data_IF_455574480276
#
_entry.id   IF_455574480276
#
_cell.length_a   1.000
_cell.length_b   1.000
_cell.length_c   1.000
_cell.angle_alpha   90.00
_cell.angle_beta   90.00
_cell.angle_gamma   90.00
#
_symmetry.space_group_name_H-M   'P 1'
#
loop_
_entity.id
_entity.type
_entity.pdbx_description
1 polymer ?
#
# COMPACT_ATOMS: atom_id res chain seq x y z
N UNK A 1 -89.92 24.64 20.97
CA UNK A 1 -90.06 23.44 22.18
C UNK A 1 -89.09 24.29 23.10
N UNK A 2 -89.87 24.67 23.46
CA UNK A 2 -90.72 23.83 25.54
C UNK A 2 -89.46 23.81 25.71
N UNK A 3 -88.77 24.19 27.51
CA UNK A 3 -89.33 24.48 28.55
C UNK A 3 -87.97 25.14 29.37
N UNK A 4 -87.88 26.67 29.99
CA UNK A 4 -88.43 26.76 31.15
C UNK A 4 -88.08 25.63 32.19
N UNK A 5 -87.14 26.39 33.04
CA UNK A 5 -86.95 25.56 34.72
C UNK A 5 -87.01 27.13 35.47
N UNK A 6 -87.87 27.79 36.61
CA UNK A 6 -87.40 28.57 36.92
C UNK A 6 -87.24 28.36 39.10
N UNK A 7 -86.35 29.26 39.08
CA UNK A 7 -86.31 28.95 40.41
C UNK A 7 -85.12 29.81 41.10
N UNK A 8 -85.18 31.31 41.34
CA UNK A 8 -85.30 32.19 42.93
C UNK A 8 -84.48 32.96 43.18
N UNK A 9 -83.90 34.38 43.07
CA UNK A 9 -84.40 35.03 43.33
C UNK A 9 -84.21 35.48 45.20
N UNK A 10 -83.68 35.61 45.35
CA UNK A 10 -83.66 37.29 46.16
C UNK A 10 -82.36 38.32 46.79
N UNK A 11 -83.27 39.25 46.01
CA UNK A 11 -82.32 40.50 46.38
C UNK A 11 -81.73 41.13 47.97
N UNK A 12 -80.47 41.50 47.69
CA UNK A 12 -80.37 42.79 48.39
C UNK A 12 -79.57 43.99 48.17
N UNK A 13 -79.78 44.70 48.04
CA UNK A 13 -78.66 46.12 47.55
C UNK A 13 -77.52 46.25 48.24
N UNK A 14 -76.16 46.87 47.75
CA UNK A 14 -75.62 47.78 48.59
C UNK A 14 -74.99 48.44 47.48
N UNK A 15 -74.79 49.73 46.99
CA UNK A 15 -74.53 51.08 47.67
C UNK A 15 -72.96 51.14 46.69
N UNK A 16 -73.38 52.54 46.18
CA UNK A 16 -72.09 52.97 45.12
C UNK A 16 -71.28 53.84 46.52
N UNK A 17 -69.81 53.10 46.12
CA UNK A 17 -68.45 53.57 47.45
C UNK A 17 -67.69 54.25 46.23
N UNK A 18 -67.39 54.80 46.22
CA UNK A 18 -66.37 55.13 44.96
C UNK A 18 -64.70 54.99 45.87
N UNK A 19 -64.08 54.39 45.42
CA UNK A 19 -62.87 53.74 46.09
C UNK A 19 -61.58 54.37 45.44
N UNK A 20 -60.80 55.46 45.90
CA UNK A 20 -59.45 56.03 45.27
C UNK A 20 -58.71 54.71 44.76
N UNK A 21 -58.11 54.40 43.63
CA UNK A 21 -57.30 53.68 43.45
C UNK A 21 -55.65 53.91 43.48
N UNK A 22 -55.38 53.68 44.99
CA UNK A 22 -54.29 53.80 45.21
C UNK A 22 -52.86 53.06 44.06
N UNK A 23 -52.22 54.03 43.22
CA UNK A 23 -51.45 53.51 42.24
C UNK A 23 -49.65 53.38 43.16
N UNK A 24 -50.10 52.08 43.52
CA UNK A 24 -48.56 51.48 43.83
C UNK A 24 -47.19 51.31 42.59
N UNK A 25 -46.88 52.43 42.77
CA UNK A 25 -45.36 52.51 42.06
C UNK A 25 -44.60 51.60 42.38
N UNK A 26 -44.30 50.62 41.13
CA UNK A 26 -43.68 49.85 41.28
C UNK A 26 -42.07 50.19 41.61
N UNK A 27 -41.72 49.43 42.56
CA UNK A 27 -40.33 49.42 43.63
C UNK A 27 -38.77 49.44 42.53
N UNK A 28 -38.61 50.53 42.28
CA UNK A 28 -37.41 50.53 41.30
C UNK A 28 -35.90 49.82 42.05
N UNK A 29 -36.12 48.54 40.97
CA UNK A 29 -34.75 47.34 41.71
C UNK A 29 -33.89 48.64 40.84
N UNK A 30 -32.75 48.37 41.93
CA UNK A 30 -31.82 49.01 41.30
C UNK A 30 -30.56 48.05 40.84
N UNK A 31 -30.76 47.28 39.49
CA UNK A 31 -29.96 46.56 39.10
C UNK A 31 -28.49 46.65 39.25
N UNK A 32 -27.36 46.94 40.30
CA UNK A 32 -26.30 46.87 40.49
C UNK A 32 -25.67 46.53 39.11
N UNK A 33 -24.93 47.58 38.54
CA UNK A 33 -23.93 46.62 37.34
C UNK A 33 -23.47 45.56 37.94
N UNK A 34 -23.68 44.80 36.36
CA UNK A 34 -22.97 43.49 36.57
C UNK A 34 -20.99 43.93 36.88
N UNK A 35 -20.34 43.83 37.86
CA UNK A 35 -19.00 44.00 37.72
C UNK A 35 -18.40 43.91 36.36
N UNK A 36 -17.47 44.12 35.74
CA UNK A 36 -17.03 44.08 34.17
C UNK A 36 -16.08 42.89 34.44
N UNK A 37 -16.64 42.17 33.43
CA UNK A 37 -15.52 40.42 33.51
C UNK A 37 -14.53 40.51 33.57
N UNK A 38 -13.46 40.35 34.42
CA UNK A 38 -12.28 40.70 34.68
C UNK A 38 -11.39 40.43 33.73
N UNK A 39 -10.35 41.37 33.12
CA UNK A 39 -9.74 40.89 31.37
C UNK A 39 -8.92 39.33 31.73
N UNK A 40 -9.86 38.58 31.38
CA UNK A 40 -8.70 37.03 30.83
C UNK A 40 -7.70 37.57 30.66
N UNK A 41 -6.52 36.62 31.86
CA UNK A 41 -5.05 36.98 31.82
C UNK A 41 -4.48 36.42 30.04
N UNK A 42 -4.19 37.42 29.24
CA UNK A 42 -3.41 37.18 28.04
C UNK A 42 -2.36 35.97 28.22
N UNK A 43 -2.58 35.03 27.68
CA UNK A 43 -1.84 33.89 27.49
C UNK A 43 -1.07 34.18 26.47
N UNK A 44 0.52 34.29 26.71
CA UNK A 44 1.33 34.09 25.97
C UNK A 44 1.22 33.37 24.61
N UNK A 45 1.61 33.96 23.83
CA UNK A 45 1.51 33.28 22.06
C UNK A 45 2.81 33.51 21.69
N UNK A 46 3.13 32.39 20.36
CA UNK A 46 4.12 32.38 20.14
C UNK A 46 3.63 32.71 18.76
N UNK A 47 4.19 33.86 18.34
CA UNK A 47 3.58 34.08 16.26
C UNK A 47 4.98 33.43 15.61
N UNK A 48 4.16 32.79 14.24
CA UNK A 48 4.82 32.63 13.72
C UNK A 48 4.20 33.01 12.05
N UNK A 49 4.97 33.78 11.14
CA UNK A 49 4.89 34.84 10.15
C UNK A 49 4.21 33.97 9.10
N UNK A 50 5.40 32.47 8.94
CA UNK A 50 5.31 31.63 8.04
C UNK A 50 5.47 30.32 8.49
N UNK A 51 4.68 29.50 8.45
CA UNK A 51 5.28 27.87 8.50
C UNK A 51 5.04 27.16 6.87
N UNK A 52 5.68 26.47 6.49
CA UNK A 52 5.50 25.55 5.32
C UNK A 52 5.99 24.75 4.78
N UNK A 53 6.46 23.73 3.58
CA UNK A 53 6.75 22.97 3.43
C UNK A 53 5.87 21.69 2.00
N UNK A 54 6.74 20.86 1.97
CA UNK A 54 6.40 19.86 0.48
C UNK A 54 5.71 19.10 1.49
N UNK A 55 4.64 18.43 0.79
CA UNK A 55 3.77 17.30 0.98
C UNK A 55 4.34 16.16 0.16
N UNK A 56 5.21 14.87 0.61
CA UNK A 56 6.20 14.18 -0.58
C UNK A 56 5.91 13.03 -0.35
N UNK A 57 5.29 12.01 -1.16
CA UNK A 57 5.73 10.64 -1.63
C UNK A 57 6.31 10.94 -3.17
N UNK A 58 5.58 11.36 -3.56
CA UNK A 58 6.52 11.66 -4.73
C UNK A 58 5.39 13.33 -4.56
N UNK A 59 5.76 14.17 -5.55
CA UNK A 59 4.99 15.62 -5.37
C UNK A 59 3.46 15.53 -5.40
N UNK A 60 2.69 15.98 -4.38
CA UNK A 60 1.20 16.08 -4.27
C UNK A 60 0.74 17.49 -5.15
N UNK A 61 -0.95 16.79 -5.27
CA UNK A 61 -0.85 17.26 -6.62
C UNK A 61 -2.08 18.72 -5.72
N UNK A 62 -1.93 19.17 -6.51
CA UNK A 62 -2.67 20.67 -6.33
C UNK A 62 -4.21 20.45 -5.99
N UNK A 63 -4.91 21.31 -5.12
CA UNK A 63 -6.00 20.74 -4.02
C UNK A 63 -6.16 19.76 -2.64
N UNK A 64 -5.12 19.24 -2.87
CA UNK A 64 -4.48 18.56 -1.54
C UNK A 64 -5.02 19.22 -0.43
N UNK A 65 -5.51 18.74 0.86
CA UNK A 65 -6.39 19.62 1.89
C UNK A 65 -5.17 19.49 3.05
N UNK A 66 -4.74 20.56 3.67
CA UNK A 66 -3.64 20.78 4.20
C UNK A 66 -4.29 20.77 6.06
N UNK A 67 -4.27 20.46 7.17
CA UNK A 67 -4.45 20.43 8.14
C UNK A 67 -3.12 20.60 9.11
N UNK A 68 -3.27 22.35 9.82
CA UNK A 68 -2.16 21.98 10.93
C UNK A 68 -2.98 22.37 11.94
N UNK A 69 -2.43 21.67 13.25
CA UNK A 69 -3.23 21.23 14.27
C UNK A 69 -2.16 21.53 15.75
N UNK A 70 -2.56 22.50 16.33
CA UNK A 70 -1.57 22.95 17.42
C UNK A 70 -1.65 21.49 18.69
N UNK A 71 -0.49 21.44 19.17
CA UNK A 71 -0.41 20.30 20.19
C UNK A 71 0.08 20.65 21.58
N UNK A 72 -0.47 20.03 22.78
CA UNK A 72 0.23 20.82 23.37
C UNK A 72 1.82 19.98 24.07
N UNK A 73 2.35 20.08 25.39
CA UNK A 73 3.26 19.11 25.32
C UNK A 73 3.43 17.28 25.78
N UNK A 74 2.25 16.73 25.52
CA UNK A 74 1.74 15.40 25.83
C UNK A 74 0.99 15.16 24.34
N UNK A 75 1.63 16.16 23.73
CA UNK A 75 1.02 15.76 22.27
C UNK A 75 -0.29 15.90 21.67
N UNK A 76 -1.26 16.53 22.74
CA UNK A 76 -2.79 16.43 22.82
C UNK A 76 -3.35 17.86 22.05
N UNK A 77 -3.86 17.53 21.27
CA UNK A 77 -4.44 18.48 20.54
C UNK A 77 -4.98 19.59 20.95
N UNK A 78 -4.74 20.57 21.72
CA UNK A 78 -5.19 22.29 22.06
C UNK A 78 -6.62 22.34 21.46
N UNK A 79 -7.13 22.22 20.09
CA UNK A 79 -8.52 22.91 19.76
C UNK A 79 -7.99 23.78 18.47
N UNK A 80 -6.82 24.24 18.52
CA UNK A 80 -6.30 25.52 17.73
C UNK A 80 -6.18 24.52 16.23
N UNK A 81 -6.36 25.18 14.88
CA UNK A 81 -6.15 24.45 14.30
C UNK A 81 -5.87 25.21 12.92
N UNK A 82 -5.40 25.14 11.89
CA UNK A 82 -5.57 25.82 10.37
C UNK A 82 -5.79 25.00 9.67
N UNK A 83 -6.30 25.53 8.40
CA UNK A 83 -6.71 24.95 7.11
C UNK A 83 -6.31 25.89 6.21
N UNK A 84 -5.97 25.02 5.18
CA UNK A 84 -4.73 25.43 3.57
C UNK A 84 -5.14 24.58 2.29
N UNK A 85 -4.95 24.70 1.60
CA UNK A 85 -4.59 23.94 0.83
C UNK A 85 -3.29 23.89 -0.32
N UNK A 86 -2.92 22.99 -1.07
CA UNK A 86 -1.83 23.07 -1.98
C UNK A 86 -2.20 23.43 -3.03
N UNK A 87 -1.56 24.73 -3.85
CA UNK A 87 -1.86 25.49 -4.76
C UNK A 87 -1.34 25.49 -6.07
N UNK A 88 -0.45 24.33 -6.09
CA UNK A 88 0.57 24.01 -6.98
C UNK A 88 0.92 22.37 -7.05
N UNK A 89 1.59 21.71 -8.06
CA UNK A 89 1.46 20.56 -8.45
C UNK A 89 3.09 20.35 -7.96
N UNK A 90 3.74 20.59 -6.95
CA UNK A 90 4.63 20.39 -6.81
C UNK A 90 5.01 20.00 -5.24
N UNK A 91 3.62 20.03 -4.27
CA UNK A 91 3.56 19.71 -2.90
C UNK A 91 3.72 21.02 -2.20
N UNK A 92 3.96 22.19 -2.95
CA UNK A 92 4.09 22.89 -1.74
C UNK A 92 3.22 23.64 -0.71
N UNK A 93 3.03 23.56 0.53
CA UNK A 93 1.93 24.71 1.04
C UNK A 93 2.71 25.80 2.06
N UNK A 94 1.60 26.48 2.38
CA UNK A 94 1.97 27.48 3.72
C UNK A 94 0.43 28.06 4.45
N UNK A 95 1.13 28.29 5.46
CA UNK A 95 0.14 28.63 6.35
C UNK A 95 1.01 30.31 7.13
N UNK A 96 0.18 31.53 7.30
CA UNK A 96 0.48 32.18 7.51
C UNK A 96 0.25 33.15 8.66
N UNK A 97 0.96 33.67 8.98
CA UNK A 97 0.46 34.42 10.67
C UNK A 97 -0.23 33.41 11.44
N UNK A 98 0.31 32.43 12.01
CA UNK A 98 -0.20 31.40 12.91
C UNK A 98 0.52 32.07 14.43
N UNK A 99 -0.53 31.38 15.38
CA UNK A 99 -0.69 32.36 16.33
C UNK A 99 -0.57 30.90 17.30
N UNK A 100 0.14 30.43 18.22
CA UNK A 100 0.43 28.87 19.55
C UNK A 100 0.64 29.50 20.31
N UNK A 101 0.15 28.73 21.66
CA UNK A 101 -0.10 28.98 22.98
C UNK A 101 1.84 27.65 22.81
N UNK A 102 1.63 26.52 22.32
CA UNK A 102 3.07 25.92 22.19
C UNK A 102 3.29 25.48 21.24
N UNK A 103 4.30 24.98 21.20
CA UNK A 103 5.23 25.14 19.79
C UNK A 103 5.38 23.86 18.73
N UNK A 104 4.68 22.60 19.78
CA UNK A 104 4.41 21.15 18.99
C UNK A 104 2.88 21.68 18.00
N UNK A 105 3.37 20.93 16.95
CA UNK A 105 2.23 20.73 15.72
C UNK A 105 1.86 19.64 15.36
N UNK A 106 0.92 19.07 14.68
CA UNK A 106 0.91 17.97 13.71
C UNK A 106 0.56 18.65 12.30
N UNK A 107 0.92 18.34 11.60
CA UNK A 107 0.66 18.44 10.10
C UNK A 107 -0.37 17.29 9.72
N UNK A 108 -1.51 17.54 9.19
CA UNK A 108 -2.16 16.25 8.31
C UNK A 108 -2.63 16.56 6.72
N UNK A 109 -1.78 16.44 6.13
CA UNK A 109 -2.21 16.08 4.21
C UNK A 109 -2.68 14.83 3.54
N UNK A 110 -3.83 15.48 2.92
CA UNK A 110 -5.12 14.49 2.41
C UNK A 110 -4.54 14.77 0.67
N UNK A 111 -4.71 13.74 -0.16
CA UNK A 111 -4.77 14.43 -1.64
C UNK A 111 -3.54 13.59 -2.40
N UNK A 112 -4.15 13.14 -3.29
CA UNK A 112 -3.30 12.67 -4.56
C UNK A 112 -2.22 13.13 -4.96
N UNK A 113 -0.97 11.70 -5.17
CA UNK A 113 0.01 12.15 -5.33
C UNK A 113 0.72 11.58 -6.51
N UNK A 114 2.06 11.85 -6.99
CA UNK A 114 2.63 11.57 -8.12
C UNK A 114 3.15 10.09 -7.70
N UNK A 115 2.48 8.60 -8.05
CA UNK A 115 3.40 7.87 -7.88
C UNK A 115 4.64 7.43 -9.03
N UNK A 116 5.94 7.25 -8.06
CA UNK A 116 6.97 7.68 -8.95
C UNK A 116 7.40 6.12 -9.20
N UNK A 117 6.95 5.00 -9.19
CA UNK A 117 6.80 3.53 -9.04
C UNK A 117 6.28 3.54 -10.55
N UNK A 118 5.18 4.11 -10.92
CA UNK A 118 4.32 3.64 -11.72
C UNK A 118 4.36 5.10 -13.02
N UNK A 119 4.57 5.74 -12.52
CA UNK A 119 5.14 7.44 -13.55
C UNK A 119 3.34 7.94 -13.54
N UNK A 120 2.95 7.95 -12.98
CA UNK A 120 1.12 8.16 -12.76
C UNK A 120 0.36 9.13 -11.33
N UNK A 121 -0.38 9.64 -11.50
CA UNK A 121 -1.19 10.03 -10.74
C UNK A 121 -1.79 9.06 -9.70
N UNK A 122 -2.09 9.20 -8.19
CA UNK A 122 -2.87 8.12 -8.13
C UNK A 122 -4.28 8.11 -7.77
N UNK A 123 -4.56 7.15 -8.08
CA UNK A 123 -5.70 6.79 -8.65
C UNK A 123 -6.81 7.22 -7.07
N UNK A 124 -6.08 7.35 -5.78
CA UNK A 124 -7.14 7.83 -4.89
C UNK A 124 -6.32 8.68 -4.42
N UNK A 125 -6.74 8.92 -2.72
CA UNK A 125 -6.08 9.82 -2.26
C UNK A 125 -5.36 9.30 -0.49
N UNK A 126 -3.97 10.22 -0.39
CA UNK A 126 -3.59 9.01 0.65
C UNK A 126 -3.22 10.14 1.86
N UNK A 127 -3.14 9.79 2.98
CA UNK A 127 -3.21 10.25 3.89
C UNK A 127 -1.99 10.78 4.48
N UNK A 128 -0.83 11.87 4.49
CA UNK A 128 0.44 11.84 5.49
C UNK A 128 0.13 12.38 6.53
N UNK A 129 1.28 12.08 7.79
CA UNK A 129 1.11 12.91 8.70
C UNK A 129 2.72 13.47 9.72
N UNK A 130 2.75 14.56 9.97
CA UNK A 130 4.23 14.87 10.69
C UNK A 130 3.62 15.47 11.73
N UNK A 131 4.84 15.38 12.69
CA UNK A 131 4.67 16.14 13.67
C UNK A 131 6.07 16.43 14.03
N UNK A 132 6.20 18.01 14.20
CA UNK A 132 7.02 18.77 14.32
C UNK A 132 7.04 19.73 16.16
N UNK A 133 8.59 20.40 16.07
CA UNK A 133 8.60 21.24 17.17
C UNK A 133 9.46 22.51 16.24
N UNK A 134 7.99 23.63 16.38
CA UNK A 134 8.64 25.16 15.67
C UNK A 134 9.85 25.84 16.03
N UNK A 135 10.01 25.51 17.31
CA UNK A 135 10.94 26.57 18.20
C UNK A 135 11.85 26.66 16.92
N UNK A 136 12.61 25.12 16.49
CA UNK A 136 14.30 25.46 15.59
C UNK A 136 13.58 25.78 14.46
N UNK A 137 12.51 25.85 13.63
CA UNK A 137 12.09 26.03 11.90
C UNK A 137 10.69 25.79 11.73
N UNK A 138 10.26 26.49 10.82
CA UNK A 138 9.40 26.96 10.15
C UNK A 138 8.95 26.15 8.55
N UNK A 139 9.97 25.59 8.56
CA UNK A 139 10.16 24.17 7.44
C UNK A 139 9.63 22.97 8.11
N UNK A 140 8.24 22.72 7.11
CA UNK A 140 7.66 21.26 7.59
C UNK A 140 7.23 20.18 6.67
N UNK A 141 8.31 19.45 6.19
CA UNK A 141 7.93 18.85 5.09
C UNK A 141 7.10 17.30 5.89
N UNK A 142 6.37 16.78 4.85
CA UNK A 142 5.56 16.01 5.36
C UNK A 142 5.89 14.21 4.33
N UNK A 143 6.29 13.67 4.68
CA UNK A 143 6.26 12.46 3.95
C UNK A 143 6.53 10.93 4.78
N UNK A 144 6.75 9.70 3.97
CA UNK A 144 5.98 8.67 4.63
C UNK A 144 7.22 8.31 6.00
N UNK A 145 8.20 8.70 6.00
CA UNK A 145 9.15 8.99 7.20
C UNK A 145 8.25 9.15 8.32
N UNK A 146 7.84 10.55 8.33
CA UNK A 146 7.15 11.59 9.02
C UNK A 146 5.99 10.94 9.56
N UNK A 147 5.31 10.08 8.35
CA UNK A 147 3.86 9.58 9.24
C UNK A 147 4.18 8.11 9.64
N UNK A 148 5.12 7.13 9.41
CA UNK A 148 5.49 6.28 10.15
C UNK A 148 5.73 6.35 11.46
N UNK A 149 6.45 7.33 12.24
CA UNK A 149 7.30 7.64 13.14
C UNK A 149 5.86 8.78 14.11
N UNK A 150 5.06 9.01 13.41
CA UNK A 150 3.75 9.30 14.54
C UNK A 150 3.37 8.74 15.69
N UNK A 151 2.99 7.52 15.42
CA UNK A 151 2.72 6.74 16.34
C UNK A 151 3.45 6.47 17.48
N UNK A 152 4.61 6.33 16.87
CA UNK A 152 5.98 5.53 17.77
C UNK A 152 6.31 7.09 18.83
N UNK A 153 6.84 8.18 18.23
CA UNK A 153 6.87 9.59 19.00
C UNK A 153 5.62 9.74 19.73
N UNK A 154 4.55 9.34 19.75
CA UNK A 154 3.38 9.68 20.71
C UNK A 154 3.49 8.88 22.03
N UNK A 155 3.91 7.27 21.52
CA UNK A 155 3.82 6.39 22.28
C UNK A 155 5.10 6.85 23.49
N UNK A 156 6.45 7.24 23.02
CA UNK A 156 7.81 7.48 23.45
C UNK A 156 7.28 8.69 24.68
N UNK A 157 6.66 9.88 24.21
CA UNK A 157 6.19 11.28 24.99
C UNK A 157 5.24 10.70 25.87
N UNK A 158 4.06 9.85 25.71
CA UNK A 158 3.16 9.08 26.49
C UNK A 158 4.25 8.67 27.59
N UNK A 159 5.37 8.02 27.53
CA UNK A 159 6.20 7.17 28.50
C UNK A 159 6.90 8.17 28.96
N UNK A 160 6.92 9.30 28.84
CA UNK A 160 7.86 10.34 29.38
C UNK A 160 8.82 10.68 28.85
N UNK A 161 9.26 10.45 27.63
CA UNK A 161 10.33 10.99 26.81
C UNK A 161 9.79 12.57 26.48
N UNK A 162 10.83 13.30 26.43
CA UNK A 162 11.02 14.61 25.51
C UNK A 162 10.54 14.58 24.28
N UNK A 163 10.03 15.67 23.32
CA UNK A 163 9.82 15.57 21.66
C UNK A 163 11.02 15.24 21.28
N UNK A 164 12.08 15.69 21.02
CA UNK A 164 13.43 15.86 20.14
C UNK A 164 14.02 14.48 20.52
N UNK A 165 14.35 14.05 21.40
CA UNK A 165 14.65 12.68 21.77
C UNK A 165 13.94 11.64 21.63
N UNK A 166 12.74 11.78 21.54
CA UNK A 166 11.18 10.50 20.78
C UNK A 166 11.52 10.76 19.50
N UNK A 167 11.94 12.14 18.61
CA UNK A 167 11.67 11.98 17.49
C UNK A 167 13.30 11.42 16.86
N UNK A 168 14.17 11.46 17.15
CA UNK A 168 15.42 10.93 16.87
C UNK A 168 15.42 9.25 17.16
N UNK A 169 14.98 9.27 18.36
CA UNK A 169 14.37 7.34 18.58
C UNK A 169 13.68 7.03 17.12
N UNK A 170 12.36 7.41 17.18
CA UNK A 170 11.59 6.61 15.98
C UNK A 170 12.07 6.98 14.79
N UNK A 171 12.67 7.84 14.61
CA UNK A 171 13.25 7.44 13.03
C UNK A 171 14.60 6.47 13.16
N UNK A 172 15.60 6.84 13.98
CA UNK A 172 16.70 5.76 13.75
C UNK A 172 15.78 4.16 13.60
N UNK A 173 15.03 3.62 14.84
CA UNK A 173 13.92 2.28 14.46
C UNK A 173 13.13 2.51 13.58
N UNK A 174 12.86 3.38 12.84
CA UNK A 174 11.97 3.39 11.60
C UNK A 174 13.31 2.78 10.33
N UNK A 175 14.18 3.78 10.23
CA UNK A 175 15.10 3.08 9.04
C UNK A 175 16.18 2.49 9.57
N UNK A 176 16.08 1.74 10.56
CA UNK A 176 16.65 0.70 10.69
C UNK A 176 16.23 -0.39 10.44
N UNK A 177 14.64 -0.71 10.01
CA UNK A 177 14.12 -1.83 9.23
C UNK A 177 14.12 -1.77 7.88
N UNK A 178 14.88 -0.60 7.72
CA UNK A 178 15.02 -0.80 6.17
C UNK A 178 16.43 -0.76 5.64
N UNK A 179 17.40 -0.98 6.44
CA UNK A 179 19.11 -1.08 6.68
C UNK A 179 19.62 0.12 5.92
N UNK A 180 18.94 1.75 6.44
CA UNK A 180 18.89 2.84 6.49
C UNK A 180 19.14 3.79 6.88
N UNK A 181 19.47 2.97 8.68
CA UNK A 181 19.74 3.87 9.86
C UNK A 181 21.35 4.31 9.40
N UNK A 182 21.79 6.30 9.88
CA UNK A 182 23.24 6.20 10.26
C UNK A 182 23.44 7.39 11.54
N UNK A 183 24.42 7.68 11.75
CA UNK A 183 24.20 8.62 12.77
C UNK A 183 23.77 10.18 12.91
N UNK A 184 23.83 10.42 12.04
CA UNK A 184 23.72 11.61 11.55
C UNK A 184 22.50 12.08 10.17
N UNK A 185 21.14 11.31 9.99
CA UNK A 185 20.15 11.39 9.18
C UNK A 185 19.50 12.89 10.07
N UNK A 186 19.49 13.78 8.54
CA UNK A 186 18.91 14.98 9.06
C UNK A 186 17.17 14.51 9.50
N UNK A 187 16.43 15.77 10.35
CA UNK A 187 15.24 15.36 11.14
C UNK A 187 14.25 14.98 9.84
N UNK A 188 12.93 14.03 9.68
CA UNK A 188 12.59 13.69 8.89
C UNK A 188 11.45 14.82 8.42
N UNK A 189 11.48 15.36 8.50
CA UNK A 189 10.00 16.92 8.05
C UNK A 189 11.32 17.60 7.85
N UNK A 190 12.67 17.33 7.30
CA UNK A 190 13.88 18.36 6.47
C UNK A 190 13.71 17.99 5.55
N UNK A 191 13.70 16.22 5.17
CA UNK A 191 14.44 15.56 4.11
C UNK A 191 13.20 15.68 3.19
N UNK A 192 13.88 15.66 1.60
CA UNK A 192 13.07 16.17 0.32
C UNK A 192 13.22 15.35 -0.80
N UNK A 193 12.37 14.58 -1.03
CA UNK A 193 13.05 13.76 -2.37
C UNK A 193 13.33 14.09 -3.32
N UNK A 194 12.97 15.63 -4.05
CA UNK A 194 13.23 16.44 -4.76
C UNK A 194 14.34 17.01 -5.24
N UNK A 195 14.98 16.91 -3.66
CA UNK A 195 16.66 17.46 -3.82
C UNK A 195 17.58 16.40 -3.67
N UNK A 196 18.77 16.87 -3.87
CA UNK A 196 19.85 15.76 -3.89
C UNK A 196 20.25 16.06 -2.49
N UNK A 197 21.20 14.61 -2.28
CA UNK A 197 21.88 14.69 -0.87
C UNK A 197 21.22 12.91 -0.34
N UNK A 198 22.59 12.18 0.18
CA UNK A 198 22.27 10.67 0.64
C UNK A 198 20.92 10.89 1.75
N UNK A 199 20.32 11.05 2.73
CA UNK A 199 19.25 11.29 3.20
C UNK A 199 17.96 11.43 2.41
N UNK A 200 17.91 12.24 0.91
CA UNK A 200 16.83 12.45 0.58
C UNK A 200 16.81 10.98 -0.64
N UNK A 201 18.26 10.53 -0.71
CA UNK A 201 18.00 9.18 -1.75
C UNK A 201 17.32 8.17 -1.01
N UNK A 202 17.58 8.13 0.65
CA UNK A 202 17.03 7.45 1.30
C UNK A 202 15.75 7.64 2.00
N UNK A 203 15.05 8.23 1.81
CA UNK A 203 14.16 8.98 1.52
C UNK A 203 12.88 8.53 0.58
N UNK A 204 13.32 8.44 -0.34
CA UNK A 204 12.86 7.79 -1.92
C UNK A 204 13.11 6.47 -1.84
N UNK A 205 14.13 5.81 -1.53
CA UNK A 205 14.68 4.18 -1.19
C UNK A 205 13.27 3.69 -0.72
N UNK A 206 13.11 3.81 0.73
CA UNK A 206 12.33 4.09 1.62
C UNK A 206 10.58 4.02 0.59
N UNK A 207 10.31 5.33 0.12
CA UNK A 207 9.37 5.60 -0.38
C UNK A 207 8.95 4.58 -1.32
N UNK A 208 9.92 4.00 -2.14
CA UNK A 208 9.29 3.14 -3.58
C UNK A 208 9.30 1.59 -2.80
N UNK A 209 10.13 1.21 -2.08
CA UNK A 209 10.26 0.30 -1.03
C UNK A 209 8.44 -0.08 -0.80
N UNK A 210 8.07 1.19 0.14
CA UNK A 210 6.33 1.09 0.83
C UNK A 210 5.36 0.83 -0.33
N UNK A 211 6.12 1.67 -1.47
CA UNK A 211 4.42 1.93 -2.71
C UNK A 211 4.91 0.53 -3.24
N UNK A 212 5.80 0.12 -3.66
CA UNK A 212 6.08 -1.43 -4.95
C UNK A 212 4.82 -1.00 -5.83
N UNK A 213 4.13 -1.77 -6.57
CA UNK A 213 3.06 -1.90 -7.25
C UNK A 213 1.65 -1.85 -5.94
N UNK A 214 1.84 -1.65 -5.13
CA UNK A 214 0.10 -1.76 -4.79
C UNK A 214 -0.81 -0.65 -4.80
N UNK A 215 -1.80 -1.21 -4.69
CA UNK A 215 -2.78 0.16 -4.95
C UNK A 215 -2.93 0.98 -3.71
N UNK A 216 -3.49 2.37 -3.87
CA UNK A 216 -3.62 3.50 -2.39
C UNK A 216 -4.69 2.38 -1.36
N UNK A 217 -5.22 1.84 -1.54
CA UNK A 217 -5.62 1.40 -0.64
C UNK A 217 -4.52 0.48 0.42
N UNK A 218 -4.06 -0.77 -0.42
CA UNK A 218 -3.06 -1.86 0.13
C UNK A 218 -1.81 -0.53 0.76
N UNK A 219 -1.02 -0.12 0.15
CA UNK A 219 -0.43 1.27 0.74
C UNK A 219 -0.89 1.77 1.97
N UNK A 220 -1.94 2.33 2.05
CA UNK A 220 -2.50 2.91 2.90
C UNK A 220 -2.80 1.68 4.32
N UNK A 221 -3.11 0.61 4.04
CA UNK A 221 -3.53 0.01 5.13
C UNK A 221 -1.41 -0.90 5.29
N UNK A 222 -0.92 -0.90 4.42
CA UNK A 222 0.83 -1.41 4.62
C UNK A 222 1.27 -0.35 6.02
N UNK A 223 1.15 1.01 5.85
CA UNK A 223 1.61 2.24 6.72
C UNK A 223 1.26 1.58 7.93
N UNK A 224 -0.53 1.62 8.07
CA UNK A 224 -1.20 2.11 9.28
C UNK A 224 -0.78 0.61 10.00
N UNK A 225 -0.62 -0.67 9.57
CA UNK A 225 -0.29 -1.93 10.35
C UNK A 225 1.06 -1.47 10.68
N UNK A 226 2.37 -0.81 9.71
CA UNK A 226 3.52 -0.77 10.45
C UNK A 226 3.89 0.26 11.53
N UNK A 227 2.88 1.26 11.43
CA UNK A 227 2.57 1.89 11.94
C UNK A 227 1.76 1.66 13.69
N UNK A 228 1.27 0.55 13.48
CA UNK A 228 0.60 -0.17 14.41
C UNK A 228 1.49 -1.20 15.09
N UNK A 229 2.62 -1.67 14.23
CA UNK A 229 3.35 -2.95 14.97
C UNK A 229 4.94 -2.15 15.75
N UNK A 230 5.38 -1.27 15.29
CA UNK A 230 6.08 -0.23 15.47
C UNK A 230 5.34 1.04 16.95
N UNK A 231 4.46 0.65 16.84
CA UNK A 231 4.53 2.19 17.96
C UNK A 231 4.99 1.70 19.18
N UNK A 232 5.14 0.47 19.56
CA UNK A 232 5.24 0.04 21.27
C UNK A 232 6.99 0.08 21.33
N UNK A 233 7.47 -0.59 20.83
CA UNK A 233 8.99 -0.95 20.94
C UNK A 233 9.59 -0.37 19.42
N UNK A 234 9.20 -0.18 18.23
CA UNK A 234 9.97 0.60 16.68
C UNK A 234 10.69 -1.06 16.41
N UNK A 235 10.19 -2.08 16.81
CA UNK A 235 10.51 -3.44 16.02
C UNK A 235 9.39 -3.86 15.25
N UNK A 236 9.84 -3.85 13.90
CA UNK A 236 9.25 -4.59 12.54
C UNK A 236 8.90 -6.44 13.36
N UNK A 237 7.70 -7.01 14.05
CA UNK A 237 8.34 -7.87 14.71
C UNK A 237 6.78 -9.17 13.82
N UNK A 238 6.14 -8.27 12.75
CA UNK A 238 5.47 -8.90 11.60
C UNK A 238 6.58 -8.99 10.03
N UNK A 239 6.65 -10.62 10.41
CA UNK A 239 7.01 -11.80 8.94
C UNK A 239 6.32 -11.14 7.99
N UNK A 240 5.12 -10.98 7.63
CA UNK A 240 3.93 -11.12 6.47
C UNK A 240 4.30 -9.38 6.30
N UNK A 241 4.21 -8.34 7.27
CA UNK A 241 4.45 -7.37 6.73
C UNK A 241 6.00 -6.94 6.10
N UNK A 242 7.10 -7.88 6.90
CA UNK A 242 8.66 -7.38 6.46
C UNK A 242 8.61 -7.92 5.14
N UNK A 243 8.39 -9.09 4.83
CA UNK A 243 8.14 -10.02 3.82
C UNK A 243 7.22 -9.32 2.04
N UNK A 244 6.24 -8.47 2.82
CA UNK A 244 5.55 -7.62 1.89
C UNK A 244 6.59 -6.19 1.18
N UNK A 245 7.56 -5.56 1.76
CA UNK A 245 8.41 -4.98 1.38
C UNK A 245 9.30 -5.60 0.85
N UNK A 246 9.90 -6.52 1.15
CA UNK A 246 11.15 -7.53 0.34
C UNK A 246 10.40 -7.72 -1.11
N UNK A 247 9.17 -8.07 -1.11
CA UNK A 247 8.29 -8.21 -2.39
C UNK A 247 8.16 -7.14 -3.05
N UNK A 248 7.58 -6.04 -2.64
CA UNK A 248 7.90 -4.77 -3.17
C UNK A 248 9.23 -4.55 -3.79
N UNK A 249 10.26 -4.32 -3.12
CA UNK A 249 11.65 -4.14 -3.47
C UNK A 249 11.99 -4.95 -4.48
N UNK A 250 11.59 -6.24 -4.12
CA UNK A 250 12.10 -7.37 -5.47
C UNK A 250 11.52 -7.14 -6.80
N UNK A 251 9.89 -6.81 -6.59
CA UNK A 251 9.10 -6.54 -8.00
C UNK A 251 10.03 -5.23 -8.78
N UNK A 252 10.26 -3.99 -7.94
CA UNK A 252 10.21 -2.67 -8.38
C UNK A 252 11.58 -2.54 -9.53
N UNK A 253 11.21 -2.01 -11.06
CA UNK A 253 12.03 -1.19 -11.62
C UNK A 253 12.48 0.10 -11.08
N UNK A 254 14.02 -0.45 -10.62
CA UNK A 254 14.21 0.85 -10.24
C UNK A 254 14.92 2.00 -11.00
N UNK A 255 15.14 1.58 -12.39
CA UNK A 255 15.88 2.87 -13.35
C UNK A 255 14.58 3.28 -13.93
N UNK A 256 13.34 2.90 -14.43
CA UNK A 256 11.87 3.37 -14.54
C UNK A 256 11.72 4.00 -13.62
N UNK A 257 11.51 3.56 -12.43
CA UNK A 257 11.19 4.85 -11.23
C UNK A 257 11.85 6.20 -11.43
N UNK A 258 12.92 6.01 -11.18
CA UNK A 258 14.24 6.94 -11.15
C UNK A 258 13.66 7.90 -12.75
N UNK A 259 13.53 7.40 -13.83
CA UNK A 259 13.09 8.03 -14.94
C UNK A 259 11.70 8.93 -15.05
N UNK A 260 10.63 8.08 -14.25
CA UNK A 260 9.49 8.60 -14.36
C UNK A 260 9.66 10.42 -12.78
N UNK A 261 10.53 9.82 -11.85
CA UNK A 261 10.37 11.15 -11.43
C UNK A 261 11.06 12.41 -12.27
N UNK A 262 11.44 12.03 -12.61
CA UNK A 262 13.34 13.01 -13.41
C UNK A 262 11.92 13.49 -14.81
N UNK A 263 11.27 12.89 -14.95
CA UNK A 263 10.47 13.55 -16.15
C UNK A 263 9.35 14.11 -15.30
N UNK A 264 8.73 13.86 -13.93
CA UNK A 264 8.10 14.22 -13.48
C UNK A 264 8.47 16.09 -12.83
N UNK A 265 9.58 16.39 -12.42
CA UNK A 265 10.44 17.16 -12.15
C UNK A 265 10.90 17.96 -13.18
N UNK A 266 11.63 17.65 -14.72
CA UNK A 266 11.27 18.35 -15.45
C UNK A 266 9.97 19.23 -16.17
N UNK A 267 8.80 18.41 -16.03
CA UNK A 267 7.78 18.66 -16.19
C UNK A 267 7.17 20.14 -14.92
N UNK A 268 7.72 20.05 -13.76
CA UNK A 268 7.47 20.90 -13.09
C UNK A 268 8.76 22.16 -12.87
N UNK A 269 9.43 22.16 -13.78
CA UNK A 269 10.82 23.15 -13.93
C UNK A 269 11.56 22.90 -13.03
N UNK A 270 12.25 21.73 -11.90
CA UNK A 270 13.12 21.47 -11.12
C UNK A 270 14.07 21.16 -11.75
N UNK A 271 15.02 22.17 -11.62
CA UNK A 271 16.42 21.81 -11.92
C UNK A 271 17.17 21.01 -10.71
N UNK A 272 17.42 19.46 -10.34
CA UNK A 272 17.71 18.42 -9.48
C UNK A 272 18.32 17.44 -10.00
N UNK A 273 18.98 16.90 -9.53
CA UNK A 273 19.74 15.65 -9.26
C UNK A 273 18.92 14.71 -8.23
N UNK A 274 18.52 13.73 -8.57
CA UNK A 274 17.95 12.82 -7.90
C UNK A 274 19.24 11.77 -7.70
N UNK A 275 19.97 11.57 -6.32
CA UNK A 275 20.76 10.92 -5.68
C UNK A 275 20.45 9.21 -5.78
N UNK A 276 21.48 8.19 -5.59
CA UNK A 276 21.53 6.95 -5.67
C UNK A 276 20.10 6.34 -4.74
N UNK A 277 19.56 6.06 -5.18
CA UNK A 277 18.17 5.45 -3.74
C UNK A 277 18.40 3.83 -4.04
N UNK A 278 18.92 3.76 -5.50
CA UNK A 278 18.93 2.76 -5.94
C UNK A 278 19.85 1.24 -4.87
N UNK A 279 21.47 1.80 -4.43
CA UNK A 279 22.29 1.28 -4.07
C UNK A 279 21.60 1.40 -2.33
N UNK A 280 20.67 1.91 -1.91
CA UNK A 280 19.84 1.80 -0.47
C UNK A 280 18.91 0.98 -0.90
N UNK A 281 17.57 0.82 -2.18
CA UNK A 281 17.41 -0.30 -1.91
C UNK A 281 17.94 -1.91 -1.79
N UNK A 282 18.79 -1.87 -2.70
CA UNK A 282 19.56 -2.93 -3.45
C UNK A 282 20.31 -3.01 -1.64
N UNK A 283 20.88 -2.31 -1.10
CA UNK A 283 21.25 -2.84 0.75
C UNK A 283 20.47 -3.34 1.31
N UNK A 284 19.36 -2.68 1.52
CA UNK A 284 17.88 -3.36 1.85
C UNK A 284 17.83 -4.78 1.67
N UNK A 285 17.88 -5.01 0.20
CA UNK A 285 17.89 -6.79 -0.21
C UNK A 285 18.78 -7.71 0.33
N UNK A 286 19.80 -7.07 0.30
CA UNK A 286 21.18 -7.74 0.83
C UNK A 286 20.95 -8.11 2.48
N UNK A 287 20.63 -7.22 3.54
CA UNK A 287 21.01 -7.28 4.37
C UNK A 287 19.40 -7.70 5.89
N UNK A 288 18.43 -7.49 5.12
CA UNK A 288 17.12 -7.44 5.67
C UNK A 288 17.00 -8.97 6.05
N UNK A 289 16.40 -9.58 7.30
CA UNK A 289 16.39 -10.73 8.01
C UNK A 289 14.41 -10.66 6.93
N UNK A 290 13.87 -10.33 6.78
CA UNK A 290 12.74 -11.01 6.25
C UNK A 290 12.45 -11.69 5.21
N UNK A 291 11.67 -12.50 4.91
CA UNK A 291 12.10 -13.49 3.27
C UNK A 291 10.93 -13.00 2.20
N UNK A 292 12.09 -13.37 1.12
CA UNK A 292 10.81 -12.92 0.12
C UNK A 292 9.82 -14.15 -0.15
N UNK A 293 8.50 -13.77 -0.29
CA UNK A 293 7.68 -14.57 -0.26
C UNK A 293 6.79 -14.97 -1.64
N UNK A 294 6.84 -13.74 -2.45
CA UNK A 294 6.10 -13.81 -3.83
C UNK A 294 6.41 -14.38 -4.34
N UNK A 295 5.79 -15.87 -4.48
CA UNK A 295 6.52 -16.79 -5.74
C UNK A 295 5.68 -17.46 -7.07
N UNK A 296 5.93 -18.01 -8.07
CA UNK A 296 4.54 -18.70 -8.76
C UNK A 296 4.01 -19.31 -8.13
N UNK A 297 2.79 -18.74 -8.84
CA UNK A 297 1.82 -19.96 -7.96
C UNK A 297 1.33 -20.62 -8.89
N UNK A 298 0.63 -21.91 -8.89
CA UNK A 298 0.13 -23.19 -9.71
C UNK A 298 -1.36 -23.37 -8.90
N UNK A 299 -2.28 -22.97 -8.95
CA UNK A 299 -3.66 -22.81 -8.40
C UNK A 299 -4.22 -24.26 -8.99
N UNK A 300 -4.81 -25.10 -7.90
CA UNK A 300 -5.71 -26.07 -8.33
C UNK A 300 -6.57 -26.36 -9.29
N UNK A 301 -7.09 -25.27 -9.68
CA UNK A 301 -8.35 -25.26 -10.82
C UNK A 301 -8.16 -24.16 -12.04
N UNK A 302 -8.46 -24.03 -12.90
CA UNK A 302 -8.27 -23.12 -13.79
C UNK A 302 -9.77 -22.91 -13.90
N UNK A 303 -9.54 -22.08 -15.59
CA UNK A 303 -10.94 -22.08 -16.47
C UNK A 303 -11.08 -23.75 -16.92
N UNK A 304 -9.98 -23.79 -17.16
CA UNK A 304 -10.89 -25.18 -18.24
C UNK A 304 -10.22 -26.45 -16.94
N UNK A 305 -10.53 -26.69 -15.94
CA UNK A 305 -10.68 -27.79 -15.37
C UNK A 305 -9.70 -27.76 -14.14
N UNK A 306 -8.86 -29.26 -13.90
CA UNK A 306 -7.68 -29.25 -13.28
C UNK A 306 -6.30 -28.56 -13.58
N UNK A 307 -5.70 -28.13 -13.05
CA UNK A 307 -4.50 -27.75 -13.49
C UNK A 307 -3.22 -28.64 -13.44
N UNK A 308 -2.95 -28.54 -14.57
CA UNK A 308 -1.71 -29.61 -14.61
C UNK A 308 -0.56 -29.29 -13.74
N UNK A 309 0.06 -27.86 -13.68
CA UNK A 309 1.30 -27.37 -12.77
C UNK A 309 0.25 -27.82 -11.43
N UNK A 310 -0.55 -27.97 -11.00
CA UNK A 310 -1.01 -27.88 -9.75
C UNK A 310 0.10 -29.14 -8.86
N UNK A 311 0.69 -29.09 -7.52
CA UNK A 311 0.93 -30.06 -6.54
C UNK A 311 1.78 -31.27 -6.90
N UNK A 312 2.07 -31.87 -6.62
CA UNK A 312 2.09 -33.54 -7.13
C UNK A 312 1.29 -34.71 -7.67
N UNK A 313 0.08 -33.55 -8.22
CA UNK A 313 -1.00 -34.77 -8.37
C UNK A 313 -0.37 -35.05 -9.94
N UNK A 314 -0.28 -36.45 -10.12
CA UNK A 314 0.15 -37.32 -11.34
C UNK A 314 -1.29 -38.34 -11.64
N UNK A 315 -2.19 -38.47 -11.26
CA UNK A 315 -3.11 -38.88 -11.56
C UNK A 315 -4.47 -38.42 -12.19
N UNK A 316 -4.07 -38.47 -13.61
CA UNK A 316 -4.76 -37.79 -14.90
C UNK A 316 -5.76 -38.39 -15.87
N UNK A 317 -6.58 -38.64 -16.10
CA UNK A 317 -7.04 -39.20 -16.68
C UNK A 317 -7.68 -38.60 -17.98
N UNK A 318 -8.12 -38.98 -19.45
CA UNK A 318 -8.89 -38.15 -20.79
C UNK A 318 -9.43 -37.36 -20.24
N UNK A 319 -9.37 -35.88 -21.11
CA UNK A 319 -10.16 -34.51 -20.73
C UNK A 319 -9.33 -33.37 -20.87
N UNK A 320 -9.94 -32.33 -20.28
CA UNK A 320 -9.91 -31.26 -20.08
C UNK A 320 -9.04 -30.88 -19.25
N UNK A 321 -7.65 -30.05 -19.35
CA UNK A 321 -7.02 -29.57 -18.62
C UNK A 321 -6.63 -27.91 -18.63
N UNK A 322 -6.45 -27.31 -16.93
CA UNK A 322 -5.90 -26.30 -17.45
C UNK A 322 -3.88 -25.99 -17.47
N UNK A 323 -3.33 -25.41 -17.97
CA UNK A 323 -2.25 -24.96 -17.81
C UNK A 323 -1.96 -23.54 -17.06
N UNK A 324 -2.25 -23.55 -15.90
CA UNK A 324 -2.80 -22.00 -14.90
C UNK A 324 -1.46 -22.24 -14.14
N UNK A 325 -0.98 -20.72 -13.99
CA UNK A 325 -0.38 -19.74 -13.63
C UNK A 325 -0.02 -18.60 -12.81
N UNK A 326 0.09 -18.35 -11.77
CA UNK A 326 0.09 -17.04 -11.46
C UNK A 326 1.15 -16.24 -11.15
N UNK A 327 1.74 -15.55 -12.06
CA UNK A 327 3.19 -15.16 -11.98
C UNK A 327 3.20 -13.69 -10.99
N UNK A 328 3.88 -13.39 -10.29
CA UNK A 328 4.55 -11.97 -9.76
C UNK A 328 5.13 -11.27 -10.45
N UNK A 329 5.16 -9.99 -10.47
CA UNK A 329 5.92 -9.05 -11.18
C UNK A 329 7.52 -9.48 -11.32
N UNK A 330 7.72 -9.29 -12.29
CA UNK A 330 9.43 -9.23 -12.92
C UNK A 330 9.71 -10.96 -12.78
N UNK A 331 8.76 -12.09 -12.50
CA UNK A 331 8.94 -13.57 -12.84
C UNK A 331 8.61 -13.75 -14.23
N UNK A 332 9.08 -14.62 -14.61
CA UNK A 332 9.43 -15.43 -15.59
C UNK A 332 8.53 -16.93 -15.62
N UNK A 333 8.26 -17.78 -16.41
CA UNK A 333 8.10 -19.76 -16.41
C UNK A 333 8.00 -20.02 -17.84
N UNK A 334 9.02 -20.68 -17.76
CA UNK A 334 9.24 -21.99 -18.93
C UNK A 334 8.67 -22.83 -18.68
N UNK A 335 7.28 -24.11 -19.65
CA UNK A 335 6.86 -24.50 -19.12
C UNK A 335 7.60 -25.67 -20.54
N UNK A 336 7.84 -26.92 -20.37
CA UNK A 336 8.17 -28.12 -21.46
C UNK A 336 7.06 -29.32 -21.31
N UNK A 337 5.68 -29.44 -22.09
CA UNK A 337 5.19 -30.38 -21.74
C UNK A 337 6.04 -31.76 -23.35
N UNK A 338 6.07 -32.62 -22.81
CA UNK A 338 6.05 -33.69 -23.84
C UNK A 338 5.34 -35.18 -23.61
N UNK A 339 5.69 -35.65 -24.77
CA UNK A 339 4.83 -37.17 -24.62
C UNK A 339 3.83 -37.42 -25.74
N UNK A 340 3.02 -38.40 -25.83
CA UNK A 340 2.30 -38.61 -26.80
C UNK A 340 0.71 -38.42 -26.29
N UNK A 341 0.21 -38.26 -25.50
CA UNK A 341 -0.86 -38.18 -24.70
C UNK A 341 -1.23 -36.79 -24.49
N UNK A 342 -1.10 -35.79 -25.26
CA UNK A 342 -1.48 -34.31 -24.67
C UNK A 342 -1.78 -33.42 -26.14
N UNK A 343 -2.47 -33.08 -26.72
CA UNK A 343 -2.85 -31.00 -27.44
C UNK A 343 -2.89 -30.41 -26.85
N UNK A 344 -2.75 -29.03 -27.29
CA UNK A 344 -3.37 -27.64 -27.12
C UNK A 344 -4.88 -27.55 -27.52
N UNK A 345 -5.71 -26.82 -27.36
CA UNK A 345 -6.22 -26.21 -27.95
C UNK A 345 -6.65 -24.58 -27.46
N UNK A 346 -6.92 -24.01 -28.90
CA UNK A 346 -6.91 -22.65 -29.31
C UNK A 346 -6.17 -21.61 -28.59
N UNK A 347 -4.75 -21.57 -29.06
CA UNK A 347 -3.33 -19.84 -28.54
C UNK A 347 -3.80 -18.89 -28.83
N UNK A 348 -4.50 -18.81 -29.96
CA UNK A 348 -4.94 -16.95 -30.36
C UNK A 348 -5.53 -16.47 -29.21
N UNK A 349 -5.69 -16.53 -28.32
CA UNK A 349 -5.97 -16.11 -26.98
C UNK A 349 -5.54 -16.15 -25.57
N UNK A 350 -4.37 -17.11 -25.69
CA UNK A 350 -4.12 -17.13 -24.29
C UNK A 350 -2.55 -16.32 -24.42
N UNK A 351 -2.39 -16.11 -23.20
CA UNK A 351 -1.29 -15.40 -22.45
C UNK A 351 0.61 -15.58 -22.57
N UNK A 352 0.33 -17.26 -22.64
CA UNK A 352 1.56 -17.94 -23.24
C UNK A 352 2.10 -17.39 -24.59
N UNK A 353 3.15 -17.26 -25.01
CA UNK A 353 4.23 -17.20 -26.02
C UNK A 353 4.49 -18.99 -26.35
N UNK A 354 4.61 -19.54 -27.47
CA UNK A 354 5.15 -20.92 -27.66
C UNK A 354 6.38 -21.29 -28.89
N UNK A 355 6.52 -22.20 -28.74
CA UNK A 355 7.59 -22.91 -29.34
C UNK A 355 6.49 -23.69 -30.74
N UNK A 356 7.52 -23.75 -32.27
CA UNK A 356 6.70 -24.56 -32.49
C UNK A 356 7.13 -26.01 -32.43
N UNK A 357 6.50 -26.90 -32.29
CA UNK A 357 6.31 -28.51 -32.03
C UNK A 357 7.26 -29.19 -32.15
N UNK A 358 8.12 -29.79 -31.42
CA UNK A 358 9.05 -30.84 -31.66
C UNK A 358 8.74 -31.67 -31.74
N UNK A 359 8.22 -32.19 -33.44
CA UNK A 359 8.26 -34.01 -33.58
C UNK A 359 8.41 -35.19 -32.93
N UNK A 360 9.94 -35.10 -32.55
CA UNK A 360 11.04 -36.24 -32.21
C UNK A 360 10.71 -36.27 -30.96
N UNK A 361 10.29 -35.16 -30.39
CA UNK A 361 9.78 -35.51 -28.55
C UNK A 361 8.38 -35.46 -28.30
N UNK A 362 7.62 -35.11 -29.10
CA UNK A 362 6.50 -35.35 -28.58
C UNK A 362 6.05 -33.32 -28.04
N UNK A 363 6.73 -32.63 -28.23
CA UNK A 363 7.10 -31.53 -26.87
C UNK A 363 6.87 -30.43 -27.94
N UNK A 364 6.55 -29.46 -26.77
CA UNK A 364 6.36 -28.00 -27.09
C UNK A 364 6.64 -27.26 -25.59
N UNK A 365 7.04 -25.99 -25.63
CA UNK A 365 7.46 -25.29 -24.45
C UNK A 365 6.62 -23.91 -24.96
N UNK A 366 5.89 -23.48 -23.66
CA UNK A 366 5.23 -22.38 -23.19
C UNK A 366 6.08 -21.52 -22.56
N UNK A 367 6.19 -20.48 -22.79
CA UNK A 367 6.79 -19.21 -22.07
C UNK A 367 5.88 -18.23 -21.54
N UNK A 368 6.01 -17.47 -20.99
CA UNK A 368 5.86 -16.06 -20.40
C UNK A 368 5.87 -15.59 -19.09
N UNK A 369 6.35 -14.40 -19.29
CA UNK A 369 6.96 -13.13 -18.41
C UNK A 369 5.92 -12.17 -18.15
N UNK A 370 6.22 -11.43 -16.86
CA UNK A 370 5.70 -10.38 -16.26
C UNK A 370 5.45 -9.02 -17.00
N UNK A 371 4.44 -8.66 -17.76
CA UNK A 371 3.77 -7.96 -16.54
C UNK A 371 2.09 -8.75 -16.59
N UNK A 372 2.07 -10.04 -17.05
CA UNK A 372 0.78 -10.78 -17.17
C UNK A 372 1.11 -11.06 -15.90
N UNK A 373 -0.17 -11.01 -15.38
CA UNK A 373 -0.37 -11.99 -13.53
C UNK A 373 -0.80 -13.01 -13.79
N UNK A 374 -1.79 -13.41 -14.70
CA UNK A 374 -2.12 -14.73 -15.06
C UNK A 374 -2.29 -15.28 -15.74
N UNK A 375 -2.07 -16.66 -16.51
CA UNK A 375 -1.85 -17.25 -17.55
C UNK A 375 -2.78 -18.43 -17.37
N UNK A 376 -3.90 -18.60 -18.46
CA UNK A 376 -3.91 -20.52 -18.18
C UNK A 376 -4.26 -20.86 -19.75
N UNK A 377 -4.20 -22.09 -20.15
CA UNK A 377 -4.13 -22.72 -21.28
C UNK A 377 -4.84 -23.59 -21.78
N UNK A 378 -6.19 -24.25 -22.10
CA UNK A 378 -6.30 -25.58 -22.69
C UNK A 378 -5.44 -26.70 -23.19
N UNK A 379 -5.29 -27.24 -22.21
CA UNK A 379 -4.72 -28.41 -22.51
C UNK A 379 -5.53 -29.72 -22.11
N UNK A 380 -5.93 -30.70 -23.38
CA UNK A 380 -6.17 -31.80 -23.57
C UNK A 380 -5.66 -32.79 -23.82
N UNK A 381 -5.39 -34.07 -22.57
CA UNK A 381 -5.14 -35.40 -22.89
C UNK A 381 -6.00 -36.50 -23.01
N UNK A 382 -5.42 -37.57 -24.13
CA UNK A 382 -5.99 -38.49 -24.60
C UNK A 382 -5.62 -40.08 -24.33
N UNK A 383 -6.33 -40.87 -24.32
CA UNK A 383 -5.97 -42.40 -24.32
C UNK A 383 -4.98 -42.94 -25.46
N UNK A 384 -5.45 -42.22 -26.44
CA UNK A 384 -4.38 -42.29 -27.53
C UNK A 384 -4.07 -41.91 -28.10
N UNK A 385 -3.07 -41.64 -29.04
CA UNK A 385 -2.05 -40.39 -29.84
C UNK A 385 -3.06 -39.87 -30.55
N UNK A 386 -3.15 -38.87 -30.41
CA UNK A 386 -3.83 -37.65 -31.40
C UNK A 386 -3.51 -37.51 -32.53
N UNK A 387 -2.48 -37.52 -32.77
CA UNK A 387 -1.23 -37.59 -33.85
C UNK A 387 -0.91 -38.80 -34.56
N UNK A 388 -2.42 -39.10 -35.46
CA UNK A 388 -2.01 -40.68 -35.89
C UNK A 388 -1.32 -40.61 -37.39
N UNK A 389 0.11 -40.75 -37.60
CA UNK A 389 0.58 -40.58 -39.02
C UNK A 389 1.64 -39.51 -39.30
N UNK A 390 2.05 -38.87 -38.28
CA UNK A 390 3.39 -38.14 -37.84
C UNK A 390 4.49 -38.95 -38.11
N UNK A 391 5.42 -38.82 -38.99
CA UNK A 391 6.47 -39.79 -39.24
C UNK A 391 7.01 -39.45 -37.58
N UNK A 392 7.08 -40.80 -36.67
CA UNK A 392 8.13 -40.32 -35.37
C UNK A 392 9.52 -40.75 -36.17
N UNK A 393 10.35 -39.62 -36.10
CA UNK A 393 11.95 -39.95 -36.49
C UNK A 393 12.34 -40.68 -34.99
N UNK A 394 12.28 -41.74 -35.34
CA UNK A 394 13.16 -42.97 -34.40
C UNK A 394 11.61 -44.13 -33.91
N UNK A 395 12.46 -45.41 -33.88
CA UNK A 395 11.59 -46.62 -33.59
C UNK A 395 11.04 -46.73 -31.97
N UNK A 396 9.65 -46.96 -32.40
CA UNK A 396 9.26 -47.39 -30.82
C UNK A 396 9.71 -48.31 -30.47
N UNK A 397 9.84 -48.56 -28.49
CA UNK A 397 10.29 -49.47 -28.26
C UNK A 397 9.34 -49.44 -26.76
N UNK A 398 7.88 -50.25 -26.58
CA UNK A 398 7.20 -50.78 -26.09
C UNK A 398 8.09 -51.58 -25.28
N UNK A 399 8.02 -51.12 -23.59
CA UNK A 399 8.73 -52.20 -22.51
C UNK A 399 7.15 -53.21 -22.31
N UNK A 400 7.50 -54.61 -22.72
CA UNK A 400 6.76 -55.57 -22.19
C UNK A 400 6.47 -55.15 -20.48
N UNK A 401 5.24 -55.43 -19.83
CA UNK A 401 4.52 -55.72 -18.74
C UNK A 401 5.69 -56.70 -18.02
N UNK A 402 5.76 -57.07 -16.94
CA UNK A 402 6.46 -57.54 -15.83
C UNK A 402 7.47 -58.61 -15.90
N UNK A 403 8.07 -58.22 -16.94
CA UNK A 403 9.66 -59.33 -16.83
C UNK A 403 11.05 -58.57 -16.52
N UNK A 404 11.13 -57.77 -15.69
CA UNK A 404 12.24 -57.05 -15.00
C UNK A 404 13.24 -56.86 -15.89
N UNK A 405 12.89 -56.27 -17.03
CA UNK A 405 13.95 -55.59 -18.15
C UNK A 405 14.22 -54.38 -17.86
N UNK A 406 15.63 -53.75 -17.87
CA UNK A 406 16.30 -52.69 -17.39
C UNK A 406 16.51 -51.96 -18.91
N UNK A 407 15.54 -51.02 -19.33
CA UNK A 407 15.63 -50.32 -20.55
C UNK A 407 17.27 -49.61 -20.97
N UNK A 408 18.39 -49.69 -21.40
CA UNK A 408 19.51 -49.16 -21.64
C UNK A 408 19.55 -47.36 -21.78
N UNK A 409 17.70 -47.01 -22.48
CA UNK A 409 18.09 -45.96 -23.08
C UNK A 409 17.17 -44.75 -22.65
N UNK A 410 16.93 -44.16 -21.39
CA UNK A 410 16.01 -43.67 -20.61
C UNK A 410 14.98 -42.76 -21.93
N UNK A 411 14.88 -42.59 -22.85
CA UNK A 411 14.46 -41.57 -23.92
C UNK A 411 13.52 -42.22 -25.31
N UNK A 412 12.79 -43.44 -24.51
CA UNK A 412 12.10 -43.97 -25.57
C UNK A 412 10.59 -43.81 -25.02
N UNK A 413 10.11 -43.49 -26.25
CA UNK A 413 8.20 -43.32 -26.10
C UNK A 413 7.58 -44.24 -25.52
N UNK A 414 7.05 -43.56 -23.87
CA UNK A 414 6.15 -44.66 -23.37
C UNK A 414 4.85 -43.40 -23.25
N UNK A 415 3.90 -44.19 -23.04
CA UNK A 415 2.50 -43.52 -22.58
C UNK A 415 2.57 -42.31 -21.60
N UNK A 416 3.85 -42.26 -21.21
CA UNK A 416 4.07 -41.07 -19.65
C UNK A 416 4.16 -39.51 -20.76
N UNK A 417 3.12 -38.88 -20.00
CA UNK A 417 3.71 -37.45 -20.27
C UNK A 417 4.49 -36.95 -19.13
N UNK A 418 5.09 -35.62 -19.61
CA UNK A 418 6.08 -35.20 -19.09
C UNK A 418 6.15 -33.35 -18.76
N UNK A 419 5.93 -32.81 -18.01
CA UNK A 419 5.85 -31.31 -16.95
C UNK A 419 7.44 -31.02 -17.03
N UNK A 420 8.24 -30.11 -17.70
CA UNK A 420 9.25 -29.49 -16.85
C UNK A 420 8.98 -28.32 -16.78
N UNK A 421 9.32 -27.52 -15.53
CA UNK A 421 9.13 -26.67 -15.43
C UNK A 421 10.26 -25.40 -14.62
N UNK A 422 10.33 -24.70 -15.54
CA UNK A 422 11.64 -23.77 -15.79
C UNK A 422 10.74 -21.99 -15.24
N UNK A 423 11.40 -21.32 -13.64
CA UNK A 423 11.17 -20.46 -13.22
C UNK A 423 12.66 -19.51 -13.13
N UNK A 424 12.21 -17.98 -13.51
CA UNK A 424 12.78 -16.79 -13.33
C UNK A 424 14.16 -17.12 -14.41
N UNK A 425 14.20 -17.41 -15.54
CA UNK A 425 14.89 -17.72 -16.39
C UNK A 425 16.03 -18.85 -16.30
N UNK A 426 16.21 -19.74 -15.36
CA UNK A 426 16.32 -21.23 -15.22
C UNK A 426 16.56 -21.53 -16.12
N UNK A 427 18.26 -22.51 -17.04
CA UNK A 427 18.56 -23.41 -17.39
C UNK A 427 18.24 -24.75 -16.91
N UNK A 428 18.54 -25.03 -15.47
CA UNK A 428 17.47 -25.83 -14.69
C UNK A 428 16.22 -26.14 -13.67
N UNK A 429 15.97 -27.57 -14.07
CA UNK A 429 14.22 -27.45 -13.96
C UNK A 429 14.30 -27.16 -12.55
N UNK A 430 13.14 -26.29 -12.11
CA UNK A 430 12.40 -25.81 -10.88
C UNK A 430 12.04 -27.23 -10.62
N UNK A 431 11.24 -27.89 -11.26
CA UNK A 431 10.76 -29.03 -10.89
C UNK A 431 10.65 -30.06 -11.97
N UNK A 432 9.74 -31.40 -11.70
CA UNK A 432 9.48 -32.23 -13.32
C UNK A 432 8.46 -33.15 -12.98
N UNK A 433 7.45 -33.31 -13.05
CA UNK A 433 6.50 -33.93 -13.35
C UNK A 433 6.06 -35.14 -13.86
N UNK A 434 5.73 -36.22 -14.32
CA UNK A 434 5.86 -37.79 -15.04
C UNK A 434 4.32 -38.48 -14.70
N UNK A 435 3.65 -38.91 -15.57
CA UNK A 435 2.40 -39.47 -15.26
C UNK A 435 1.74 -40.24 -16.78
N UNK A 436 1.34 -41.27 -16.40
CA UNK A 436 0.54 -42.31 -17.58
C UNK A 436 -0.90 -42.11 -17.24
N UNK A 437 -2.02 -41.64 -18.09
CA UNK A 437 -2.78 -41.76 -18.50
C UNK A 437 -3.62 -42.50 -17.07
N UNK A 438 -4.81 -43.17 -16.36
CA UNK A 438 -5.67 -43.56 -16.11
C UNK A 438 -6.38 -44.08 -17.25
N UNK A 439 -6.74 -45.57 -17.23
CA UNK A 439 -7.57 -45.67 -18.70
C UNK A 439 -8.72 -46.05 -17.29
N UNK A 440 -10.15 -45.50 -17.87
CA UNK A 440 -10.72 -45.93 -17.31
C UNK A 440 -11.66 -46.96 -17.43
#
# INVERSE_FOLDING_TARGET
MKRFFHCALLLLLLGAISCEKEVIEPAVVVVEPEPEPEPVPAVDTIRYDYVGGYVQKGPYLNGTSIQLVELDDQLAPTGKNFQTQIVDNRGTFEVRNVEFVSPYVQLKADGFYFNEVTGENSAAQLTLYALSNLEDYSALNVNLLTTLERARVDYLVSRGSAFGPAKLQAQREILDIFEMSNADVAKSELLDITKGGDDNARLLAMSVILQGYLSVADLSELVANLSTDLRADGVLNSDRLGSTLVNNAVALDLPAARKHLEERLDELGLETTIDDFETHVQHFLDNTEFAHTDTIQYPVQGEYGPNLLAGERTDFAAGTYSLLAKLPRKTSLRVRISGPNWTWWNIGSSSWEETYFDNAHFAREYTIASPIEIADLEIRLYERDPWPGQERDGPIVNPPDSTGYVNPNPDQPTDTTRIIVYENGSEVPSWTKKFVLKSE
#
